data_IF_722564469902
#
_entry.id   IF_722564469902
#
_cell.length_a   1.000
_cell.length_b   1.000
_cell.length_c   1.000
_cell.angle_alpha   90.00
_cell.angle_beta   90.00
_cell.angle_gamma   90.00
#
_symmetry.space_group_name_H-M   'P 1'
#
loop_
_entity.id
_entity.type
_entity.pdbx_description
1 polymer ?
#
# COMPACT_ATOMS: atom_id res chain seq x y z
N UNK A 1 -22.86 -17.68 4.88
CA UNK A 1 -22.86 -16.61 5.24
C UNK A 1 -22.42 -15.69 4.74
N UNK A 2 -23.32 -14.68 4.00
CA UNK A 2 -22.54 -14.38 2.60
C UNK A 2 -21.85 -13.31 2.87
N UNK A 3 -20.93 -12.73 1.88
CA UNK A 3 -20.38 -11.55 1.64
C UNK A 3 -20.64 -10.17 1.70
N UNK A 4 -22.34 -10.57 1.67
CA UNK A 4 -23.02 -9.28 2.34
C UNK A 4 -22.88 -8.58 3.70
N UNK A 5 -22.79 -9.96 4.53
CA UNK A 5 -22.91 -9.61 5.72
C UNK A 5 -21.79 -8.50 6.37
N UNK A 6 -20.55 -8.61 5.85
CA UNK A 6 -19.54 -8.46 5.88
C UNK A 6 -19.87 -6.71 5.56
N UNK A 7 -19.87 -6.35 4.17
CA UNK A 7 -20.35 -4.98 3.25
C UNK A 7 -21.37 -4.35 4.31
N UNK A 8 -22.40 -4.95 5.10
CA UNK A 8 -23.40 -3.67 5.94
C UNK A 8 -22.63 -3.92 7.59
N UNK A 9 -22.25 -4.39 7.84
CA UNK A 9 -21.75 -4.45 9.21
C UNK A 9 -20.99 -3.49 9.63
N UNK A 10 -19.71 -3.50 8.44
CA UNK A 10 -18.85 -2.70 8.13
C UNK A 10 -19.00 -0.95 8.05
N UNK A 11 -19.90 -0.99 7.55
CA UNK A 11 -20.17 0.34 6.93
C UNK A 11 -21.02 1.08 8.06
N UNK A 12 -22.15 0.24 8.90
CA UNK A 12 -22.62 1.04 9.88
C UNK A 12 -22.10 1.39 10.94
N UNK A 13 -20.70 0.17 11.33
CA UNK A 13 -19.96 0.25 13.10
C UNK A 13 -18.59 1.73 12.14
N UNK A 14 -18.59 1.75 10.90
CA UNK A 14 -17.17 2.84 10.71
C UNK A 14 -18.27 4.31 10.85
N UNK A 15 -19.09 4.72 10.88
CA UNK A 15 -19.48 5.85 11.22
C UNK A 15 -19.96 6.21 12.73
N UNK A 16 -19.99 5.14 13.90
CA UNK A 16 -20.07 4.90 14.67
C UNK A 16 -18.49 5.28 16.03
N UNK A 17 -17.53 4.53 15.22
CA UNK A 17 -16.25 5.01 15.51
C UNK A 17 -15.61 6.67 15.27
N UNK A 18 -16.74 6.76 14.42
CA UNK A 18 -15.99 8.24 13.76
C UNK A 18 -16.12 9.77 14.43
N UNK A 19 -17.50 9.18 15.27
CA UNK A 19 -18.23 10.20 16.25
C UNK A 19 -17.02 9.97 17.35
N UNK A 20 -16.42 9.17 17.79
CA UNK A 20 -15.84 9.25 18.95
C UNK A 20 -13.97 9.55 18.58
N UNK A 21 -13.74 9.73 17.35
CA UNK A 21 -12.53 9.80 17.27
C UNK A 21 -12.24 11.41 16.99
N UNK A 22 -13.08 12.18 17.69
CA UNK A 22 -12.95 13.92 17.62
C UNK A 22 -11.80 14.24 18.04
N UNK A 23 -11.23 13.61 19.14
CA UNK A 23 -10.60 13.69 20.51
C UNK A 23 -9.15 13.36 20.58
N UNK A 24 -8.68 12.56 19.92
CA UNK A 24 -7.39 11.82 20.09
C UNK A 24 -5.99 12.17 19.43
N UNK A 25 -5.47 13.06 20.26
CA UNK A 25 -4.01 13.60 19.65
C UNK A 25 -2.60 12.59 20.05
N UNK A 26 -2.25 12.00 18.77
CA UNK A 26 -1.30 11.04 19.16
C UNK A 26 -1.08 9.65 18.87
N UNK A 27 -0.94 8.78 17.98
CA UNK A 27 -0.13 7.87 18.09
C UNK A 27 0.27 7.46 15.82
N UNK A 28 1.47 7.31 16.09
CA UNK A 28 2.20 7.05 14.80
C UNK A 28 2.66 5.56 14.53
N UNK A 29 1.41 4.99 13.82
CA UNK A 29 2.24 3.76 13.05
C UNK A 29 3.35 3.99 12.51
N UNK A 30 4.32 3.10 12.26
CA UNK A 30 5.35 3.11 11.34
C UNK A 30 5.42 3.29 9.84
N UNK A 31 4.40 3.82 9.45
CA UNK A 31 4.08 5.00 8.24
C UNK A 31 3.78 6.40 8.63
N UNK A 32 4.78 6.97 9.67
CA UNK A 32 4.26 7.38 11.02
C UNK A 32 3.93 9.29 10.77
N UNK A 33 3.16 9.52 9.92
CA UNK A 33 2.89 11.11 10.71
C UNK A 33 0.93 10.64 8.65
N UNK A 34 1.31 10.16 7.81
CA UNK A 34 -0.19 10.41 6.59
C UNK A 34 -0.82 9.57 6.42
N UNK A 35 -0.20 8.24 6.65
CA UNK A 35 -1.52 7.47 6.27
C UNK A 35 -2.24 6.22 7.62
N UNK A 36 -3.37 6.90 7.81
CA UNK A 36 -4.41 6.28 9.19
C UNK A 36 -4.48 4.77 8.77
N UNK A 37 -5.12 4.15 9.55
CA UNK A 37 -5.78 2.74 9.63
C UNK A 37 -7.10 2.81 8.83
N UNK A 38 -7.83 4.11 8.53
CA UNK A 38 -9.14 4.23 8.13
C UNK A 38 -8.61 4.28 6.30
N UNK A 39 -7.85 4.69 6.18
CA UNK A 39 -6.97 4.99 4.21
C UNK A 39 -6.54 3.64 4.53
N UNK A 40 -6.07 2.68 5.20
CA UNK A 40 -5.33 1.27 4.83
C UNK A 40 -6.86 0.62 4.17
N UNK A 41 -7.67 0.60 4.88
CA UNK A 41 -8.79 -0.55 4.62
C UNK A 41 -9.78 0.14 3.70
N UNK A 42 -9.96 1.73 3.51
CA UNK A 42 -10.70 2.14 2.34
C UNK A 42 -9.74 1.47 0.89
N UNK A 43 -8.37 1.67 1.16
CA UNK A 43 -7.63 1.58 0.15
C UNK A 43 -7.99 -0.31 -0.58
N UNK A 44 -7.77 -1.15 0.41
CA UNK A 44 -8.83 -2.00 0.38
C UNK A 44 -9.85 -2.23 0.08
N UNK A 45 -10.89 -1.79 0.03
CA UNK A 45 -11.90 -1.59 -0.71
C UNK A 45 -12.21 -1.13 -2.12
N UNK A 46 -11.35 -0.35 -2.33
CA UNK A 46 -10.99 0.62 -3.49
C UNK A 46 -10.35 -0.76 -4.60
N UNK A 47 -9.22 -1.49 -4.30
CA UNK A 47 -8.53 -2.47 -4.58
C UNK A 47 -9.27 -3.96 -4.79
N UNK A 48 -10.34 -4.08 -4.10
CA UNK A 48 -11.49 -5.40 -4.26
C UNK A 48 -12.39 -4.74 -5.30
N UNK A 49 -12.96 -3.72 -5.15
CA UNK A 49 -14.03 -3.12 -6.76
C UNK A 49 -12.86 -2.92 -8.27
N UNK A 50 -11.84 -3.06 -8.30
CA UNK A 50 -10.83 -2.60 -9.21
C UNK A 50 -10.46 -4.13 -9.70
N UNK A 51 -10.19 -4.79 -8.73
CA UNK A 51 -10.31 -6.60 -8.85
C UNK A 51 -10.86 -6.95 -9.63
N UNK A 52 -12.55 -6.67 -9.14
CA UNK A 52 -13.57 -7.03 -9.71
C UNK A 52 -14.21 -7.02 -10.92
N UNK A 53 -13.71 -5.65 -11.71
CA UNK A 53 -13.74 -5.31 -12.83
C UNK A 53 -12.44 -5.92 -13.54
N UNK A 54 -11.33 -6.71 -13.27
CA UNK A 54 -10.53 -7.17 -14.15
C UNK A 54 -11.08 -8.12 -15.32
N UNK A 55 -11.05 -8.34 -16.54
CA UNK A 55 -11.27 -9.04 -17.61
C UNK A 55 -10.95 -10.22 -17.32
N UNK A 56 -10.82 -11.48 -17.47
CA UNK A 56 -10.79 -13.23 -17.27
C UNK A 56 -9.49 -13.47 -17.74
N UNK A 57 -9.03 -12.83 -18.64
CA UNK A 57 -8.13 -12.59 -19.30
C UNK A 57 -6.98 -12.52 -18.85
N UNK A 58 -7.08 -11.47 -18.07
CA UNK A 58 -6.08 -10.68 -17.34
C UNK A 58 -5.86 -10.74 -15.66
N UNK A 59 -6.80 -11.90 -15.42
CA UNK A 59 -7.07 -11.72 -13.65
C UNK A 59 -5.59 -12.77 -13.32
N UNK A 60 -4.94 -12.46 -12.18
CA UNK A 60 -4.04 -13.24 -11.50
C UNK A 60 -4.38 -13.95 -10.22
N UNK A 61 -3.77 -14.41 -9.88
CA UNK A 61 -4.20 -15.24 -8.57
C UNK A 61 -3.80 -13.57 -7.55
N UNK A 62 -4.70 -13.35 -6.71
CA UNK A 62 -4.88 -12.63 -5.92
C UNK A 62 -4.68 -13.82 -4.40
N UNK A 63 -3.76 -13.44 -3.95
CA UNK A 63 -3.30 -13.73 -2.34
C UNK A 63 -3.56 -13.00 -1.15
N UNK A 64 -3.77 -13.05 0.06
CA UNK A 64 -3.83 -12.27 1.12
C UNK A 64 -2.64 -11.48 1.25
N UNK A 65 -1.35 -11.56 1.12
CA UNK A 65 -0.10 -10.55 1.12
C UNK A 65 -0.64 -9.55 -0.54
N UNK A 66 -0.61 -10.37 -1.31
CA UNK A 66 -1.13 -9.32 -2.41
C UNK A 66 -1.67 -8.67 -2.69
N UNK A 67 -3.05 -8.53 -1.78
CA UNK A 67 -4.16 -7.71 -1.86
C UNK A 67 -3.64 -6.74 -0.83
N UNK A 68 -3.16 -7.11 0.43
CA UNK A 68 -2.82 -6.30 1.52
C UNK A 68 -1.54 -4.97 1.01
N UNK A 69 -0.75 -5.88 0.11
CA UNK A 69 0.33 -4.82 -0.36
C UNK A 69 -0.14 -4.07 -1.65
N UNK A 70 -1.20 -4.47 -2.66
CA UNK A 70 -1.57 -3.49 -3.11
C UNK A 70 -2.84 -2.64 -2.46
N UNK A 71 -3.45 -2.72 -1.51
CA UNK A 71 -4.04 -1.89 -0.56
C UNK A 71 -2.99 -1.05 0.37
N UNK A 72 -2.13 -1.19 0.70
CA UNK A 72 -0.95 -0.27 1.43
C UNK A 72 -0.71 0.42 0.32
N UNK A 73 -0.14 0.22 -0.68
CA UNK A 73 0.38 1.26 -2.08
C UNK A 73 -0.52 1.73 -2.54
N UNK A 74 -1.94 1.90 -2.43
CA UNK A 74 -2.89 2.19 -2.58
C UNK A 74 -3.45 3.63 -2.19
N UNK A 75 -3.11 3.57 -0.27
CA UNK A 75 -3.29 4.15 0.46
C UNK A 75 -1.98 5.34 0.77
N UNK A 76 -0.89 5.24 -0.35
CA UNK A 76 0.17 5.88 -0.74
C UNK A 76 -0.42 7.40 -1.36
N UNK A 77 -0.56 8.89 -0.72
CA UNK A 77 -1.35 10.05 -1.26
C UNK A 77 -0.45 10.23 -2.86
N UNK A 78 -1.29 10.93 -3.63
CA UNK A 78 -0.82 11.39 -4.99
C UNK A 78 0.74 12.31 -4.62
N UNK A 79 1.38 12.06 -5.13
CA UNK A 79 2.48 12.76 -5.09
C UNK A 79 3.58 12.44 -3.49
N UNK A 80 3.08 11.45 -3.23
CA UNK A 80 4.07 11.00 -2.08
C UNK A 80 4.78 9.63 -2.64
N UNK A 81 5.84 9.18 -1.99
CA UNK A 81 6.36 8.02 -2.48
C UNK A 81 6.19 6.65 -1.23
N UNK A 82 6.12 5.33 -1.04
CA UNK A 82 6.70 4.62 -0.18
C UNK A 82 7.71 4.31 -0.04
N UNK A 83 8.66 3.21 0.81
CA UNK A 83 9.68 2.38 0.58
C UNK A 83 9.04 0.94 0.26
N UNK A 84 9.78 0.17 -0.19
CA UNK A 84 9.23 -1.17 -0.44
C UNK A 84 8.90 -1.74 1.54
N UNK A 85 9.80 -1.55 2.35
CA UNK A 85 9.68 -1.92 3.82
C UNK A 85 8.69 -1.01 4.54
N UNK A 86 8.43 0.14 4.03
CA UNK A 86 6.99 0.64 4.50
C UNK A 86 5.79 0.64 4.12
N UNK A 87 5.56 0.19 2.80
CA UNK A 87 4.44 -0.90 1.89
C UNK A 87 4.52 -2.31 2.66
N UNK A 88 5.52 -3.04 3.40
CA UNK A 88 5.68 -4.31 3.86
C UNK A 88 5.48 -3.97 5.27
N UNK A 89 5.09 -2.90 6.00
CA UNK A 89 5.11 -2.79 7.24
C UNK A 89 3.26 -2.66 7.33
N UNK A 90 2.65 -1.72 6.56
CA UNK A 90 1.44 -1.52 6.41
C UNK A 90 0.47 -2.93 5.57
N UNK A 91 1.24 -3.82 4.89
CA UNK A 91 0.66 -5.21 4.41
C UNK A 91 0.81 -5.78 5.51
N UNK A 92 1.84 -5.85 6.46
CA UNK A 92 1.44 -7.12 7.32
C UNK A 92 0.60 -6.38 8.54
N UNK A 93 0.40 -5.32 8.63
CA UNK A 93 -0.57 -4.86 9.42
C UNK A 93 -1.92 -5.17 9.17
N UNK A 94 -2.18 -4.66 7.98
CA UNK A 94 -3.80 -5.22 7.20
C UNK A 94 -4.09 -6.74 7.38
N UNK A 95 -2.78 -7.53 6.99
CA UNK A 95 -3.20 -9.04 7.00
C UNK A 95 -3.30 -9.65 8.63
N UNK A 96 -2.29 -8.85 9.58
CA UNK A 96 -2.83 -9.34 11.25
C UNK A 96 -4.24 -8.81 11.80
N UNK A 97 -4.83 -7.94 11.08
CA UNK A 97 -5.87 -7.41 11.17
C UNK A 97 -7.05 -7.71 10.68
N UNK A 98 -7.25 -8.33 9.79
CA UNK A 98 -7.61 -9.53 9.39
C UNK A 98 -7.66 -10.97 9.69
N UNK A 99 -6.63 -11.18 9.78
CA UNK A 99 -6.61 -12.71 10.96
C UNK A 99 -7.23 -12.74 12.16
N UNK A 100 -6.94 -11.36 12.69
CA UNK A 100 -7.91 -11.47 13.92
C UNK A 100 -8.84 -11.04 14.28
N UNK A 101 -9.44 -10.25 13.22
CA UNK A 101 -11.12 -10.47 12.72
C UNK A 101 -11.50 -11.70 12.87
N UNK A 102 -10.91 -12.72 12.10
CA UNK A 102 -11.28 -13.95 11.58
C UNK A 102 -11.59 -14.76 12.51
N UNK A 103 -10.25 -14.71 13.76
CA UNK A 103 -10.93 -15.72 15.29
C UNK A 103 -11.16 -15.04 16.08
N UNK A 104 -11.53 -13.95 16.50
CA UNK A 104 -12.04 -13.14 17.32
C UNK A 104 -13.51 -12.74 16.44
N UNK A 105 -14.63 -13.04 16.57
CA UNK A 105 -16.02 -12.33 15.78
C UNK A 105 -16.26 -11.00 16.49
N UNK A 106 -15.33 -10.37 17.27
CA UNK A 106 -15.50 -9.01 17.66
C UNK A 106 -14.46 -8.39 17.28
N UNK A 107 -14.65 -6.93 16.70
CA UNK A 107 -13.67 -5.97 16.62
C UNK A 107 -12.30 -6.05 15.66
N UNK A 108 -11.63 -5.44 15.00
CA UNK A 108 -10.46 -5.35 14.88
C UNK A 108 -9.75 -4.03 15.76
N UNK A 109 -8.66 -5.08 16.40
CA UNK A 109 -7.78 -3.68 17.34
C UNK A 109 -7.13 -2.39 16.89
N UNK A 110 -7.79 -1.65 17.85
CA UNK A 110 -7.27 -0.03 17.61
C UNK A 110 -5.77 0.17 17.81
N UNK A 111 -5.01 -1.05 18.05
CA UNK A 111 -3.77 -0.84 18.23
C UNK A 111 -3.59 -2.44 17.76
N UNK A 112 -2.07 -2.86 16.91
CA UNK A 112 -1.81 -3.62 16.59
C UNK A 112 -0.15 -3.83 16.85
N UNK A 113 0.78 -3.96 17.43
CA UNK A 113 1.95 -3.88 17.94
C UNK A 113 2.30 -5.25 16.39
N UNK A 114 3.01 -4.51 15.73
CA UNK A 114 3.37 -5.19 14.63
C UNK A 114 4.98 -5.17 14.81
N UNK A 115 5.98 -6.07 14.60
CA UNK A 115 7.29 -6.43 14.65
C UNK A 115 7.63 -5.42 13.14
N UNK A 116 8.77 -5.08 13.19
CA UNK A 116 9.37 -4.32 11.80
C UNK A 116 9.39 -5.93 10.57
N UNK A 117 9.06 -5.92 9.67
CA UNK A 117 8.87 -7.22 8.90
C UNK A 117 10.78 -7.24 8.38
N UNK A 118 11.58 -7.95 8.61
CA UNK A 118 13.01 -8.44 7.95
C UNK A 118 12.86 -8.60 6.47
N UNK A 119 14.18 -8.27 6.01
CA UNK A 119 14.85 -7.82 5.06
C UNK A 119 13.85 -8.82 3.56
N UNK A 120 13.09 -9.96 3.73
CA UNK A 120 12.79 -10.96 3.45
C UNK A 120 11.36 -10.42 2.34
N UNK A 121 10.78 -9.25 3.37
CA UNK A 121 9.19 -9.16 3.76
C UNK A 121 9.47 -7.95 2.03
N UNK A 122 10.49 -6.86 2.16
CA UNK A 122 10.98 -5.71 1.11
C UNK A 122 10.64 -6.68 -0.28
N UNK A 123 10.90 -7.80 -0.48
CA UNK A 123 11.13 -8.74 -1.56
C UNK A 123 10.00 -9.16 -2.17
N UNK A 124 9.32 -9.80 -0.83
CA UNK A 124 7.91 -10.12 -0.80
C UNK A 124 6.88 -9.20 -1.72
N UNK A 125 7.09 -8.11 -1.22
CA UNK A 125 6.36 -6.53 -1.51
C UNK A 125 6.90 -6.71 -3.03
N UNK A 126 8.08 -6.37 -3.45
CA UNK A 126 8.24 -6.08 -4.76
C UNK A 126 7.62 -7.07 -6.11
N UNK A 127 7.59 -8.34 -5.09
CA UNK A 127 6.68 -9.11 -5.98
C UNK A 127 5.62 -9.68 -6.20
N UNK A 128 5.14 -8.78 -5.27
CA UNK A 128 3.11 -8.68 -5.13
C UNK A 128 3.27 -7.42 -5.98
N UNK A 129 3.93 -6.73 -6.42
CA UNK A 129 3.54 -5.48 -6.88
C UNK A 129 4.02 -5.69 -8.74
N UNK A 130 4.93 -6.21 -8.82
CA UNK A 130 5.32 -7.15 -10.26
C UNK A 130 4.42 -7.70 -10.96
N UNK A 131 2.98 -8.32 -10.08
CA UNK A 131 1.90 -9.12 -10.30
C UNK A 131 0.54 -8.49 -10.20
N UNK A 132 0.45 -7.16 -10.43
CA UNK A 132 -0.32 -6.06 -10.10
C UNK A 132 -0.99 -5.83 -11.65
N UNK A 133 -2.59 -6.20 -11.75
CA UNK A 133 -3.12 -6.51 -12.94
C UNK A 133 -3.80 -5.07 -13.10
N UNK A 134 -3.82 -4.43 -12.24
CA UNK A 134 -4.46 -3.25 -12.57
C UNK A 134 -3.80 -2.06 -12.49
N UNK A 135 -2.57 -2.30 -12.82
CA UNK A 135 -1.32 -0.64 -12.82
C UNK A 135 -2.44 0.53 -14.21
N UNK A 136 -2.04 1.29 -14.21
CA UNK A 136 -1.81 2.25 -13.06
C UNK A 136 -2.87 2.72 -12.07
N UNK A 137 -4.13 1.99 -11.34
CA UNK A 137 -4.68 2.28 -10.45
C UNK A 137 -4.63 2.06 -9.58
N UNK A 138 -3.68 1.25 -9.38
CA UNK A 138 -2.81 0.44 -8.28
C UNK A 138 -1.75 1.09 -8.44
N UNK A 139 -1.19 2.02 -7.68
CA UNK A 139 0.30 3.07 -8.16
C UNK A 139 1.00 2.34 -7.59
N UNK A 140 1.59 0.93 -8.35
CA UNK A 140 3.10 0.31 -7.69
C UNK A 140 3.84 1.22 -8.45
N UNK A 141 3.78 2.24 -9.01
CA UNK A 141 4.88 3.35 -9.12
C UNK A 141 5.52 4.48 -7.90
N UNK A 142 4.33 4.46 -7.20
CA UNK A 142 4.86 5.13 -6.04
C UNK A 142 5.64 4.17 -5.12
N UNK A 143 6.26 2.99 -5.41
CA UNK A 143 7.20 1.88 -4.36
C UNK A 143 8.59 2.51 -5.01
N UNK A 144 9.36 2.59 -3.91
CA UNK A 144 10.98 2.89 -4.09
C UNK A 144 11.54 2.44 -3.20
N UNK A 145 13.28 2.34 -3.73
CA UNK A 145 13.65 1.76 -2.42
C UNK A 145 13.80 2.33 -1.36
N UNK A 146 14.19 2.04 -0.04
CA UNK A 146 14.82 2.77 1.42
C UNK A 146 16.21 4.06 1.19
N UNK A 147 16.79 3.80 -0.11
CA UNK A 147 17.48 4.72 -0.61
C UNK A 147 17.53 5.70 -1.32
N UNK A 148 15.91 5.77 -1.63
CA UNK A 148 14.99 6.83 -2.55
C UNK A 148 15.88 6.58 -4.04
N UNK A 149 16.43 5.20 -4.35
CA UNK A 149 16.45 4.63 -5.84
C UNK A 149 15.35 4.71 -6.21
N UNK A 150 14.93 4.36 -7.28
CA UNK A 150 14.05 3.62 -8.54
C UNK A 150 14.15 2.68 -8.58
N UNK A 151 13.66 1.57 -7.74
CA UNK A 151 13.13 0.34 -8.30
C UNK A 151 12.25 -0.27 -10.01
N UNK A 152 12.60 -1.00 -9.39
CA UNK A 152 11.82 -1.92 -10.90
C UNK A 152 10.24 -1.78 -11.30
N UNK A 153 9.81 -1.40 -12.07
CA UNK A 153 8.46 -1.20 -12.92
C UNK A 153 8.04 -1.92 -13.71
N UNK A 154 6.81 -2.39 -13.74
CA UNK A 154 5.91 -3.37 -14.76
C UNK A 154 6.89 -4.44 -14.62
N UNK A 155 7.42 -5.67 -13.81
CA UNK A 155 8.79 -6.62 -14.06
C UNK A 155 9.93 -6.50 -14.64
N UNK A 156 10.50 -5.00 -15.04
CA UNK A 156 11.47 -5.32 -16.09
C UNK A 156 12.45 -3.55 -15.12
N UNK A 157 13.43 -3.47 -14.72
CA UNK A 157 14.68 -2.99 -13.81
C UNK A 157 15.15 -2.02 -15.25
N UNK A 158 15.35 -2.16 -16.13
CA UNK A 158 15.74 -1.11 -16.85
C UNK A 158 14.70 -0.70 -18.37
N UNK A 159 14.97 0.54 -19.25
CA UNK A 159 14.84 0.40 -20.41
C UNK A 159 13.18 1.44 -20.12
N UNK A 160 12.08 1.35 -21.25
CA UNK A 160 10.90 2.44 -20.95
C UNK A 160 10.14 2.11 -20.34
N UNK A 161 9.89 1.08 -19.22
CA UNK A 161 9.19 1.11 -18.25
C UNK A 161 9.98 1.93 -16.94
N UNK A 162 11.09 1.76 -17.01
CA UNK A 162 11.46 2.49 -15.74
C UNK A 162 11.54 4.50 -16.02
N UNK A 163 11.33 4.39 -17.63
CA UNK A 163 11.17 5.86 -17.81
C UNK A 163 9.35 6.29 -17.55
N UNK A 164 8.82 5.04 -17.55
CA UNK A 164 7.15 5.50 -17.55
C UNK A 164 7.13 5.28 -16.50
N UNK A 165 7.87 4.47 -15.05
CA UNK A 165 7.56 4.90 -13.76
C UNK A 165 8.02 6.53 -13.38
N UNK A 166 9.03 7.29 -14.50
CA UNK A 166 9.76 8.21 -14.00
C UNK A 166 8.49 9.24 -14.50
N UNK A 167 7.84 9.29 -15.27
CA UNK A 167 7.01 9.93 -16.30
C UNK A 167 5.45 10.00 -15.23
N UNK A 168 5.57 8.51 -14.88
CA UNK A 168 3.98 8.46 -13.90
C UNK A 168 4.42 9.54 -12.57
N UNK A 169 6.02 9.43 -11.56
CA UNK A 169 5.98 9.76 -10.53
C UNK A 169 5.95 11.66 -10.64
N UNK A 170 6.79 11.98 -12.01
CA UNK A 170 6.56 13.50 -12.13
C UNK A 170 5.00 14.22 -12.39
N UNK A 171 4.26 13.06 -13.10
CA UNK A 171 2.71 13.91 -13.16
C UNK A 171 2.37 13.85 -12.19
N UNK A 172 2.76 13.20 -10.82
CA UNK A 172 2.03 13.14 -9.60
C UNK A 172 3.00 14.61 -8.75
N UNK A 173 3.68 15.42 -9.25
CA UNK A 173 4.72 16.33 -8.61
C UNK A 173 5.81 15.66 -7.95
N UNK A 174 6.32 14.45 -8.05
CA UNK A 174 7.15 13.88 -7.43
C UNK A 174 8.72 14.14 -8.15
N UNK A 175 9.52 15.15 -7.78
CA UNK A 175 11.05 15.59 -8.05
C UNK A 175 12.07 13.90 -8.20
N UNK A 176 12.36 13.52 -9.03
CA UNK A 176 12.96 12.34 -9.76
C UNK A 176 14.35 13.03 -10.10
N UNK A 177 15.51 12.84 -9.61
CA UNK A 177 17.05 13.34 -9.99
C UNK A 177 17.47 12.07 -10.72
N UNK A 178 18.75 12.33 -11.59
CA UNK A 178 19.65 11.83 -12.15
C UNK A 178 21.16 12.05 -11.85
N UNK A 179 22.04 10.98 -11.04
CA UNK A 179 23.26 11.82 -10.88
C UNK A 179 23.91 11.21 -12.10
N UNK A 180 25.49 11.80 -11.50
CA UNK A 180 26.26 11.65 -12.80
C UNK A 180 26.52 9.93 -13.31
N UNK A 181 26.30 9.49 -12.27
CA UNK A 181 26.77 8.02 -12.46
C UNK A 181 25.79 7.11 -12.89
N UNK A 182 24.26 7.77 -13.56
CA UNK A 182 22.98 7.51 -14.14
C UNK A 182 22.67 6.44 -12.63
N UNK A 183 22.74 7.12 -11.67
CA UNK A 183 21.73 6.70 -10.66
C UNK A 183 20.33 7.43 -10.54
N UNK A 184 19.13 7.03 -10.53
CA UNK A 184 18.11 7.57 -11.07
C UNK A 184 17.34 7.84 -9.37
N UNK A 185 16.88 8.46 -8.51
CA UNK A 185 16.88 8.61 -7.04
C UNK A 185 15.06 9.88 -7.09
N UNK A 186 14.25 9.71 -6.10
CA UNK A 186 13.50 10.44 -5.60
C UNK A 186 14.52 11.63 -4.77
N UNK A 187 13.91 13.01 -5.14
CA UNK A 187 15.00 13.99 -4.30
C UNK A 187 14.54 14.02 -2.86
N UNK A 188 13.04 14.18 -2.64
CA UNK A 188 12.85 13.88 -1.04
C UNK A 188 11.98 12.59 -1.25
N UNK A 189 12.11 11.39 -0.94
CA UNK A 189 11.63 10.34 -0.76
C UNK A 189 10.87 10.96 0.32
N UNK A 190 9.14 11.49 0.89
CA UNK A 190 8.60 11.31 1.79
C UNK A 190 9.48 9.90 2.75
N UNK A 191 10.08 10.19 3.65
CA UNK A 191 10.73 8.99 4.40
C UNK A 191 9.36 8.54 5.50
N UNK A 192 8.94 7.44 4.69
CA UNK A 192 7.80 6.48 5.91
C UNK A 192 8.69 5.62 6.93
N UNK A 193 9.98 5.99 7.05
CA UNK A 193 10.84 4.89 8.02
C UNK A 193 11.36 6.14 8.69
N UNK A 194 11.30 7.24 9.32
CA UNK A 194 11.15 7.90 10.88
C UNK A 194 10.50 7.43 11.60
#
# INVERSE_FOLDING_TARGET
VSVLYWKQTMATKASKAVKAAGSVAGKRTGIAGAVTLQQLLAAGRTVDGLLADVPASKRVKVTPMRRAVWAAVTAVPKGQVGTYSSIGYAARWLLAAESKAKVRGDEAPEELEVQRPGGLFAQAVGQALRRNPVAPAVPCHRCVRTDGTIGGFDGKIEGDNIERKIALLRSEGVSVLRSRANVISVADPCVLDC
#
